data_IF_795534871192
#
_entry.id   IF_795534871192
#
_cell.length_a   1.000
_cell.length_b   1.000
_cell.length_c   1.000
_cell.angle_alpha   90.00
_cell.angle_beta   90.00
_cell.angle_gamma   90.00
#
_symmetry.space_group_name_H-M   'P 1'
#
loop_
_entity.id
_entity.type
_entity.pdbx_description
1 polymer ?
#
# COMPACT_ATOMS: atom_id res chain seq x y z
N UNK A 1 17.01 15.99 12.76
CA UNK A 1 15.71 16.06 11.45
C UNK A 1 14.56 15.01 12.17
N UNK A 2 13.41 15.26 11.68
CA UNK A 2 12.55 14.82 12.48
C UNK A 2 12.10 13.73 11.58
N UNK A 3 11.95 12.24 12.13
CA UNK A 3 11.90 10.84 11.73
C UNK A 3 10.46 11.28 10.95
N UNK A 4 10.78 10.85 9.51
CA UNK A 4 9.44 11.07 8.35
C UNK A 4 8.54 10.10 8.60
N UNK A 5 7.22 10.31 8.86
CA UNK A 5 6.39 9.56 8.86
C UNK A 5 5.08 9.46 7.50
N UNK A 6 5.95 8.64 6.42
CA UNK A 6 5.25 8.71 4.73
C UNK A 6 3.64 7.75 5.47
N UNK A 7 2.44 8.54 4.60
CA UNK A 7 1.64 7.59 4.55
C UNK A 7 1.37 7.69 3.02
N UNK A 8 -0.22 6.57 2.80
CA UNK A 8 -1.12 7.11 1.74
C UNK A 8 -2.28 7.17 2.05
N UNK A 9 -2.78 7.65 1.78
CA UNK A 9 -4.39 8.33 1.91
C UNK A 9 -5.02 7.97 0.80
N UNK A 10 -6.28 7.77 0.45
CA UNK A 10 -6.97 6.97 -0.51
C UNK A 10 -8.70 7.74 -0.12
N UNK A 11 -8.48 8.42 -1.19
CA UNK A 11 -10.21 9.23 -1.54
C UNK A 11 -10.93 7.94 -2.38
N UNK A 12 -11.58 7.09 -1.84
CA UNK A 12 -12.31 6.03 -2.79
C UNK A 12 -13.29 6.47 -3.58
N UNK A 13 -13.75 7.21 -3.03
CA UNK A 13 -15.11 7.87 -4.10
C UNK A 13 -14.77 8.52 -5.01
N UNK A 14 -13.43 8.80 -5.60
CA UNK A 14 -13.00 8.98 -6.77
C UNK A 14 -12.17 7.72 -7.96
N UNK A 15 -12.64 6.72 -7.32
CA UNK A 15 -12.02 5.92 -8.17
C UNK A 15 -12.60 5.15 -9.10
N UNK A 16 -12.11 5.31 -10.18
CA UNK A 16 -13.06 4.41 -11.45
C UNK A 16 -12.54 3.27 -11.78
N UNK A 17 -11.91 2.41 -11.11
CA UNK A 17 -11.50 1.36 -11.16
C UNK A 17 -10.46 1.23 -12.53
N UNK A 18 -9.77 2.35 -12.71
CA UNK A 18 -9.33 2.22 -13.98
C UNK A 18 -7.61 1.66 -14.65
N UNK A 19 -7.61 0.72 -13.25
CA UNK A 19 -6.13 -0.05 -13.43
C UNK A 19 -5.07 0.73 -13.43
N UNK A 20 -5.10 1.92 -13.47
CA UNK A 20 -3.55 2.47 -13.94
C UNK A 20 -2.48 2.63 -13.37
N UNK A 21 -3.04 2.31 -12.24
CA UNK A 21 -1.95 2.59 -11.03
C UNK A 21 -1.27 0.87 -10.53
N UNK A 22 -2.22 -0.10 -10.97
CA UNK A 22 -1.69 -0.97 -11.14
C UNK A 22 -0.54 -1.45 -12.04
N UNK A 23 -0.76 -1.21 -13.33
CA UNK A 23 0.00 -0.34 -14.35
C UNK A 23 1.16 -0.28 -14.28
N UNK A 24 1.33 1.20 -13.88
CA UNK A 24 2.34 2.12 -13.51
C UNK A 24 3.15 1.11 -12.10
N UNK A 25 2.48 0.62 -10.99
CA UNK A 25 2.99 -0.55 -10.44
C UNK A 25 3.95 -1.54 -11.08
N UNK A 26 3.32 -2.43 -11.91
CA UNK A 26 3.78 -3.36 -12.43
C UNK A 26 5.38 -2.85 -13.34
N UNK A 27 4.96 -1.90 -14.07
CA UNK A 27 6.21 -1.41 -14.92
C UNK A 27 7.15 -0.96 -14.24
N UNK A 28 6.72 0.08 -13.03
CA UNK A 28 8.11 0.76 -12.20
C UNK A 28 8.96 0.01 -11.46
N UNK A 29 8.28 -0.83 -11.35
CA UNK A 29 9.16 -1.78 -10.24
C UNK A 29 9.03 -3.61 -10.67
N UNK A 30 9.30 -3.83 -11.98
CA UNK A 30 9.34 -4.49 -12.70
C UNK A 30 8.84 -6.33 -11.96
N UNK A 31 7.51 -5.92 -12.06
CA UNK A 31 6.44 -6.75 -11.33
C UNK A 31 6.01 -7.57 -12.55
N UNK A 32 6.37 -8.90 -12.78
CA UNK A 32 5.72 -9.91 -13.74
C UNK A 32 4.20 -9.50 -14.15
N UNK A 33 4.06 -9.29 -15.37
CA UNK A 33 2.85 -9.60 -15.99
C UNK A 33 1.75 -10.97 -16.02
N UNK A 34 0.76 -11.04 -15.31
CA UNK A 34 0.03 -11.95 -15.20
C UNK A 34 -0.89 -11.75 -13.74
N UNK A 35 -1.75 -13.07 -13.38
CA UNK A 35 -2.70 -12.97 -12.52
C UNK A 35 -2.39 -13.12 -10.96
N UNK A 36 -0.81 -13.53 -11.01
CA UNK A 36 -0.85 -14.32 -9.18
C UNK A 36 0.53 -13.09 -8.73
N UNK A 37 0.84 -11.76 -9.42
CA UNK A 37 1.64 -11.33 -8.92
C UNK A 37 1.66 -9.92 -9.10
N UNK A 38 1.05 -9.18 -7.93
CA UNK A 38 0.52 -7.77 -7.10
C UNK A 38 1.31 -7.12 -6.15
N UNK A 39 1.73 -6.25 -6.72
CA UNK A 39 2.00 -5.41 -5.26
C UNK A 39 0.71 -4.12 -4.84
N UNK A 40 -0.03 -3.73 -5.57
CA UNK A 40 -1.57 -3.31 -5.26
C UNK A 40 -2.63 -4.20 -6.46
N UNK A 41 -3.77 -4.04 -6.25
CA UNK A 41 -4.88 -4.38 -7.16
C UNK A 41 -6.20 -3.25 -6.27
N UNK A 42 -7.05 -3.22 -6.89
CA UNK A 42 -8.54 -2.63 -6.80
C UNK A 42 -9.73 -3.92 -6.79
N UNK A 43 -10.14 -3.88 -5.66
CA UNK A 43 -11.28 -4.73 -5.16
C UNK A 43 -12.78 -3.75 -5.48
N UNK A 44 -13.86 -4.70 -6.43
CA UNK A 44 -14.86 -4.23 -6.90
C UNK A 44 -15.87 -4.16 -5.35
N UNK A 45 -16.25 -3.71 -5.23
CA UNK A 45 -17.30 -3.46 -3.66
C UNK A 45 -18.47 -4.29 -4.22
N UNK A 46 -19.33 -4.42 -3.22
CA UNK A 46 -20.60 -4.90 -3.83
C UNK A 46 -21.64 -3.78 -4.27
N UNK A 47 -22.38 -4.30 -5.38
CA UNK A 47 -23.46 -3.32 -6.03
C UNK A 47 -24.41 -2.77 -4.61
N UNK A 48 -24.89 -1.59 -4.75
CA UNK A 48 -25.26 -0.99 -3.60
C UNK A 48 -26.83 -0.29 -4.61
N UNK A 49 -27.79 0.29 -3.43
CA UNK A 49 -29.10 0.57 -4.18
C UNK A 49 -30.13 -0.10 -4.81
N UNK A 50 -31.01 0.63 -5.48
CA UNK A 50 -32.19 -0.02 -6.47
C UNK A 50 -31.90 0.41 -7.45
N UNK A 51 -32.02 -0.16 -8.79
CA UNK A 51 -32.13 0.56 -9.86
C UNK A 51 -33.29 1.48 -9.80
N UNK A 52 -32.95 2.96 -10.80
CA UNK A 52 -31.97 3.12 -11.44
C UNK A 52 -30.67 3.60 -10.73
N UNK A 53 -31.10 3.76 -9.43
CA UNK A 53 -29.74 4.31 -8.65
C UNK A 53 -29.01 3.28 -8.20
N UNK A 54 -28.12 2.62 -8.57
CA UNK A 54 -27.18 2.32 -8.63
C UNK A 54 -25.55 2.56 -8.18
N UNK A 55 -25.13 2.20 -7.05
CA UNK A 55 -23.72 2.56 -6.68
C UNK A 55 -22.46 1.35 -6.69
N UNK A 56 -21.41 1.34 -7.36
CA UNK A 56 -20.42 0.88 -6.80
C UNK A 56 -19.14 1.41 -6.35
N UNK A 57 -19.10 0.86 -5.37
CA UNK A 57 -17.64 1.35 -4.70
C UNK A 57 -16.31 0.43 -5.50
N UNK A 58 -14.55 0.89 -5.68
CA UNK A 58 -13.62 0.71 -5.47
C UNK A 58 -13.14 0.62 -4.54
N UNK A 59 -12.11 -0.01 -3.95
CA UNK A 59 -11.31 0.39 -3.33
C UNK A 59 -10.03 -0.54 -3.39
N UNK A 60 -8.89 0.48 -3.42
CA UNK A 60 -7.74 0.58 -3.96
C UNK A 60 -6.93 -0.40 -2.56
N UNK A 61 -6.09 -1.14 -2.74
CA UNK A 61 -5.73 -2.13 -1.80
C UNK A 61 -3.85 -2.03 -2.33
N UNK A 62 -2.53 -2.74 -1.37
CA UNK A 62 -2.01 -2.88 -1.00
C UNK A 62 -1.33 -2.93 -0.15
N UNK A 63 0.35 -3.21 0.46
CA UNK A 63 0.97 -3.37 1.36
C UNK A 63 0.35 -1.87 2.32
N UNK A 64 0.25 -2.27 3.29
CA UNK A 64 -0.18 -1.65 4.55
C UNK A 64 0.88 -0.82 5.22
N UNK A 65 1.95 -1.46 5.16
CA UNK A 65 3.22 -0.48 6.08
C UNK A 65 3.46 -0.53 7.34
N UNK A 66 2.32 -1.24 7.82
CA UNK A 66 1.85 -1.42 9.68
C UNK A 66 3.19 -0.99 9.91
N UNK A 67 3.12 -0.13 11.44
CA UNK A 67 3.95 0.28 12.35
C UNK A 67 4.12 -1.04 13.17
N UNK A 68 2.81 -1.84 13.42
CA UNK A 68 3.17 -2.82 14.30
C UNK A 68 2.57 -4.68 13.26
N UNK A 69 4.29 -4.15 12.32
CA UNK A 69 4.11 -4.82 11.18
C UNK A 69 4.45 -6.82 11.88
N UNK A 70 3.10 -7.66 11.43
CA UNK A 70 3.04 -9.30 11.82
C UNK A 70 3.97 -9.45 11.00
N UNK A 71 4.10 -9.17 9.65
CA UNK A 71 4.73 -10.10 8.97
C UNK A 71 6.55 -9.98 9.03
N UNK A 72 7.06 -8.76 10.15
CA UNK A 72 8.48 -8.36 10.74
C UNK A 72 8.52 -9.77 11.46
N UNK A 73 7.64 -9.14 12.94
CA UNK A 73 8.25 -10.70 14.22
C UNK A 73 7.73 -11.90 13.52
N UNK A 74 7.56 -12.09 12.28
CA UNK A 74 7.60 -13.78 12.01
C UNK A 74 8.28 -14.21 11.14
N UNK A 75 9.36 -13.10 10.74
CA UNK A 75 10.46 -13.34 10.02
C UNK A 75 12.01 -13.93 10.19
N UNK A 76 12.34 -15.20 10.54
CA UNK A 76 13.27 -16.14 10.97
C UNK A 76 14.39 -15.56 10.97
N UNK A 77 15.00 -14.78 9.55
CA UNK A 77 16.12 -14.34 9.05
C UNK A 77 16.01 -12.84 9.14
N UNK A 78 15.28 -12.11 9.75
CA UNK A 78 14.52 -10.76 9.56
C UNK A 78 15.29 -10.12 8.14
N UNK A 79 14.67 -10.82 7.17
CA UNK A 79 14.70 -10.18 6.01
C UNK A 79 13.72 -9.30 5.61
N UNK A 80 12.71 -9.04 6.22
CA UNK A 80 11.56 -8.18 6.55
C UNK A 80 11.64 -7.55 7.78
N UNK A 81 11.65 -5.99 7.12
CA UNK A 81 12.60 -5.26 7.88
C UNK A 81 11.52 -3.44 7.72
N UNK A 82 11.67 -2.77 8.77
CA UNK A 82 11.31 -1.28 9.18
C UNK A 82 12.39 -0.57 9.05
N UNK A 83 12.21 0.27 7.93
CA UNK A 83 13.59 1.74 8.00
C UNK A 83 12.86 2.95 8.58
N UNK A 84 13.90 4.18 8.76
CA UNK A 84 13.91 5.21 9.82
C UNK A 84 12.60 5.76 9.22
N UNK A 85 12.12 5.78 8.48
CA UNK A 85 10.85 6.39 7.84
C UNK A 85 9.48 5.75 8.10
N UNK A 86 9.44 4.66 7.94
CA UNK A 86 8.71 3.62 8.50
C UNK A 86 8.05 2.86 7.34
N UNK A 87 8.60 2.86 6.60
CA UNK A 87 8.63 1.75 5.83
C UNK A 87 8.77 0.51 5.54
N UNK A 88 8.15 -0.79 5.37
CA UNK A 88 8.24 -2.33 5.69
C UNK A 88 8.68 -2.52 4.43
N UNK A 89 10.12 -3.22 4.50
CA UNK A 89 10.93 -3.61 3.11
C UNK A 89 10.89 -5.04 3.21
N UNK A 90 11.70 -5.50 2.28
CA UNK A 90 11.97 -7.03 2.19
C UNK A 90 13.52 -6.83 1.60
N UNK A 91 14.93 -7.69 2.55
CA UNK A 91 15.99 -7.63 1.94
C UNK A 91 15.81 -9.06 1.24
N UNK A 92 15.73 -9.51 0.06
CA UNK A 92 15.81 -10.43 -1.26
C UNK A 92 16.82 -11.21 -0.32
N UNK A 93 17.85 -10.59 -0.53
CA UNK A 93 19.50 -11.51 0.10
C UNK A 93 19.18 -12.36 1.26
N UNK A 94 18.35 -11.77 2.16
CA UNK A 94 18.06 -12.55 3.27
C UNK A 94 17.20 -13.67 3.36
N UNK A 95 16.21 -12.95 2.65
CA UNK A 95 14.60 -14.15 2.32
C UNK A 95 15.02 -15.45 1.81
N UNK A 96 14.62 -16.41 2.95
CA UNK A 96 14.79 -18.26 2.75
C UNK A 96 13.39 -18.59 2.35
N UNK A 97 12.56 -17.66 1.44
CA UNK A 97 11.38 -18.30 1.26
C UNK A 97 10.04 -18.81 2.36
N UNK A 98 10.47 -19.00 3.35
CA UNK A 98 9.68 -19.66 4.30
C UNK A 98 8.14 -18.98 4.25
N UNK A 99 8.17 -18.47 3.47
CA UNK A 99 6.50 -17.93 3.48
C UNK A 99 5.36 -17.18 4.57
N UNK A 100 6.26 -17.38 6.24
CA UNK A 100 5.59 -17.28 6.97
C UNK A 100 5.12 -15.39 7.48
N UNK A 101 5.90 -14.58 6.27
CA UNK A 101 5.32 -13.35 6.51
C UNK A 101 4.17 -13.59 5.86
N UNK A 102 4.05 -14.48 4.34
CA UNK A 102 2.73 -14.03 3.92
C UNK A 102 1.35 -14.56 4.86
N UNK A 103 1.86 -15.75 5.51
CA UNK A 103 0.57 -16.32 6.22
C UNK A 103 0.39 -15.36 7.48
N UNK A 104 1.05 -14.51 7.80
CA UNK A 104 1.08 -13.46 9.16
C UNK A 104 0.49 -12.40 8.76
N UNK A 105 0.30 -11.75 7.41
CA UNK A 105 -0.46 -10.85 6.65
C UNK A 105 -1.76 -10.62 6.71
N UNK A 106 -2.23 -10.31 7.47
CA UNK A 106 -3.87 -10.15 7.33
C UNK A 106 -4.35 -9.01 6.15
N UNK A 107 -3.75 -8.94 5.70
CA UNK A 107 -4.23 -7.67 3.89
C UNK A 107 -3.53 -8.72 2.92
N UNK A 108 -3.28 -9.71 2.92
CA UNK A 108 -2.96 -10.94 1.66
C UNK A 108 -1.87 -10.12 0.65
N UNK A 109 -1.41 -8.89 1.35
CA UNK A 109 -0.46 -7.94 0.67
C UNK A 109 0.71 -8.38 0.40
N UNK A 110 1.08 -9.77 0.07
CA UNK A 110 2.60 -10.64 -0.33
C UNK A 110 2.66 -11.69 -1.61
N UNK A 111 3.04 -11.89 -2.10
CA UNK A 111 3.85 -12.73 -3.07
C UNK A 111 5.08 -13.22 -3.47
N UNK A 112 4.67 -14.46 -3.69
CA UNK A 112 5.90 -15.04 -4.01
C UNK A 112 6.71 -14.45 -5.34
N UNK A 113 7.83 -13.75 -5.62
CA UNK A 113 8.77 -13.39 -6.61
C UNK A 113 9.47 -14.49 -7.03
N UNK A 114 9.47 -15.17 -8.23
CA UNK A 114 10.23 -16.05 -9.23
C UNK A 114 11.34 -14.93 -9.64
N UNK A 115 11.23 -14.25 -9.97
CA UNK A 115 12.20 -13.45 -10.24
C UNK A 115 13.25 -12.67 -9.40
N UNK A 116 13.02 -12.74 -8.09
CA UNK A 116 13.69 -12.40 -6.89
C UNK A 116 14.63 -13.62 -6.05
N UNK A 117 13.68 -14.77 -6.22
CA UNK A 117 13.60 -15.97 -5.24
C UNK A 117 13.40 -15.70 -3.74
N UNK A 118 12.23 -14.70 -3.66
CA UNK A 118 12.31 -14.05 -2.60
C UNK A 118 10.73 -13.29 -2.18
N UNK A 119 9.78 -13.62 -1.24
CA UNK A 119 8.88 -12.77 -1.06
C UNK A 119 8.80 -11.40 -0.89
N UNK A 120 7.73 -10.97 -2.00
CA UNK A 120 8.10 -9.46 -2.55
C UNK A 120 6.42 -9.02 -1.98
N UNK A 121 6.72 -7.92 -1.83
CA UNK A 121 5.07 -6.53 -1.57
C UNK A 121 5.53 -5.00 -2.45
N UNK A 122 4.64 -4.28 -2.11
CA UNK A 122 4.66 -2.95 -2.36
C UNK A 122 5.41 -2.58 -1.58
N UNK A 123 6.90 -1.69 -1.77
CA UNK A 123 8.01 -0.83 -1.33
C UNK A 123 7.45 0.69 -1.19
N UNK A 124 6.13 0.98 -1.66
CA UNK A 124 6.06 2.58 -1.40
C UNK A 124 7.22 3.37 -2.25
N UNK A 125 7.53 2.88 -3.54
CA UNK A 125 8.91 3.42 -4.48
C UNK A 125 9.98 3.58 -3.70
N UNK A 126 10.11 3.09 -2.83
CA UNK A 126 11.42 4.12 -1.51
C UNK A 126 12.64 4.97 -2.71
N UNK A 127 12.42 3.94 -4.02
CA UNK A 127 13.89 4.58 -4.74
C UNK A 127 13.22 5.74 -5.24
N UNK A 128 11.94 6.14 -5.88
CA UNK A 128 11.49 7.41 -5.85
C UNK A 128 11.38 8.59 -4.76
N UNK A 129 10.84 7.47 -3.75
CA UNK A 129 10.71 8.68 -2.52
C UNK A 129 12.00 9.25 -2.04
N UNK A 130 12.94 8.54 -2.02
CA UNK A 130 14.16 9.16 -1.76
C UNK A 130 14.88 10.09 -3.01
N UNK A 131 14.45 9.71 -4.02
CA UNK A 131 14.63 10.89 -4.73
C UNK A 131 13.74 12.21 -4.41
N UNK A 132 12.97 12.65 -3.82
CA UNK A 132 11.69 13.33 -3.47
C UNK A 132 10.23 12.99 -4.61
N UNK A 133 10.39 12.41 -5.28
CA UNK A 133 9.36 12.11 -6.40
C UNK A 133 7.74 10.98 -5.70
N UNK A 134 6.99 11.69 -5.71
CA UNK A 134 5.91 10.39 -5.83
C UNK A 134 6.20 8.88 -5.86
N UNK A 135 5.13 8.07 -5.27
CA UNK A 135 5.17 6.73 -5.89
C UNK A 135 4.45 6.25 -7.04
N UNK A 136 5.02 6.18 -8.18
CA UNK A 136 4.15 5.68 -9.40
C UNK A 136 3.30 5.62 -9.34
N UNK A 137 2.28 4.84 -8.50
CA UNK A 137 1.25 5.04 -8.67
C UNK A 137 -0.44 5.93 -8.03
N UNK A 138 0.81 6.71 -7.04
CA UNK A 138 0.23 8.21 -6.95
C UNK A 138 0.15 8.99 -8.19
N UNK A 139 1.15 9.35 -8.53
CA UNK A 139 2.04 10.29 -10.00
C UNK A 139 0.66 9.79 -11.28
N UNK A 140 0.71 8.13 -11.56
CA UNK A 140 -0.40 8.08 -12.65
C UNK A 140 -1.85 8.21 -12.67
N UNK A 141 -2.20 8.26 -11.32
CA UNK A 141 -3.79 8.41 -11.07
C UNK A 141 -4.27 9.57 -11.58
N UNK A 142 -5.17 9.03 -12.34
CA UNK A 142 -6.07 10.63 -13.17
C UNK A 142 -6.67 11.39 -12.28
N UNK A 143 -7.90 10.74 -11.37
CA UNK A 143 -8.29 11.08 -10.39
C UNK A 143 -7.72 11.65 -9.06
N UNK A 144 -6.79 11.67 -9.26
CA UNK A 144 -6.01 11.77 -7.74
C UNK A 144 -6.43 11.02 -6.39
N UNK A 145 -6.84 9.72 -6.57
CA UNK A 145 -7.58 8.97 -5.74
C UNK A 145 -6.74 8.57 -4.30
N UNK A 146 -5.05 8.92 -5.09
CA UNK A 146 -3.93 8.51 -3.85
C UNK A 146 -3.17 9.67 -3.53
N UNK A 147 -3.08 9.83 -2.06
CA UNK A 147 -2.03 11.22 -2.23
C UNK A 147 -1.05 10.37 -0.94
N UNK A 148 -0.02 10.88 -1.28
CA UNK A 148 1.13 10.39 -0.88
C UNK A 148 1.93 11.87 0.14
N UNK A 149 2.20 11.50 1.03
CA UNK A 149 2.99 12.57 2.03
C UNK A 149 3.55 11.95 3.52
N UNK A 150 3.86 13.06 4.13
CA UNK A 150 4.60 12.80 5.51
C UNK A 150 3.81 13.22 6.50
N UNK A 151 2.76 12.62 7.19
CA UNK A 151 1.93 13.05 8.18
C UNK A 151 3.33 13.58 9.54
N UNK A 152 4.24 13.66 9.69
CA UNK A 152 5.13 14.80 10.26
C UNK A 152 5.23 16.09 9.77
N UNK A 153 4.75 16.20 8.89
CA UNK A 153 4.55 18.01 8.10
C UNK A 153 3.03 18.38 7.71
N UNK A 154 2.79 19.03 8.57
CA UNK A 154 1.55 19.48 8.78
C UNK A 154 1.11 20.17 7.42
N UNK A 155 1.84 20.64 6.55
CA UNK A 155 1.60 21.33 5.44
C UNK A 155 1.86 20.06 4.34
N UNK A 156 1.84 18.69 4.30
CA UNK A 156 1.55 17.89 3.38
C UNK A 156 0.20 17.87 2.90
N UNK A 157 -0.35 17.67 1.70
CA UNK A 157 -1.47 17.18 1.43
C UNK A 157 -2.61 16.16 2.22
N UNK A 158 -1.40 14.86 2.27
CA UNK A 158 -1.74 13.89 3.14
C UNK A 158 -2.35 14.63 4.43
N UNK A 159 -1.66 15.13 5.04
CA UNK A 159 -1.97 16.00 6.75
C UNK A 159 -3.30 16.67 6.43
N UNK A 160 -3.09 17.29 5.46
CA UNK A 160 -4.11 18.17 6.04
C UNK A 160 -5.71 17.44 5.10
N UNK A 161 -5.63 16.62 4.30
CA UNK A 161 -6.92 15.43 4.18
C UNK A 161 -7.52 14.75 5.45
N UNK A 162 -6.38 14.33 6.43
CA UNK A 162 -6.55 13.37 7.47
C UNK A 162 -7.10 14.43 8.48
N UNK A 163 -7.18 15.78 8.57
CA UNK A 163 -7.43 16.50 9.45
C UNK A 163 -8.78 17.39 9.27
N UNK A 164 -9.54 17.31 7.96
CA UNK A 164 -10.59 17.94 7.34
C UNK A 164 -11.57 16.48 7.27
N UNK A 165 -11.07 15.36 7.03
CA UNK A 165 -12.07 14.30 6.08
C UNK A 165 -12.13 12.99 7.33
N UNK A 166 -13.19 12.78 7.96
CA UNK A 166 -13.33 11.37 8.42
C UNK A 166 -12.26 10.14 7.27
N UNK A 167 -11.54 9.59 8.19
CA UNK A 167 -10.82 8.74 7.79
C UNK A 167 -11.18 6.91 8.72
N UNK A 168 -10.72 6.01 7.90
CA UNK A 168 -10.61 4.67 8.89
C UNK A 168 -9.40 3.74 8.22
N UNK A 169 -8.78 2.97 8.41
CA UNK A 169 -7.86 2.17 8.15
C UNK A 169 -8.61 0.69 8.33
N UNK A 170 -8.42 -0.36 7.15
CA UNK A 170 -8.38 -1.65 7.22
C UNK A 170 -7.96 -2.52 8.36
N UNK A 171 -9.15 -3.44 8.88
CA UNK A 171 -9.05 -4.35 9.59
C UNK A 171 -7.91 -4.05 11.13
N UNK A 172 -8.97 -2.87 11.59
CA UNK A 172 -8.30 -2.63 12.82
C UNK A 172 -8.31 -2.77 13.96
N UNK A 173 -8.91 -4.01 14.49
CA UNK A 173 -8.99 -5.07 15.16
C UNK A 173 -7.79 -5.89 14.97
N UNK A 174 -7.32 -6.03 14.03
CA UNK A 174 -5.56 -6.41 14.24
C UNK A 174 -4.55 -6.17 14.64
N UNK A 175 -4.97 -4.44 15.25
CA UNK A 175 -3.76 -3.43 15.77
C UNK A 175 -2.25 -3.52 14.72
N UNK A 176 -2.50 -3.62 13.73
CA UNK A 176 -1.27 -3.88 13.05
C UNK A 176 -1.08 -2.19 12.71
N UNK A 177 -1.35 -1.28 12.78
CA UNK A 177 -1.89 0.42 12.90
C UNK A 177 -0.92 0.47 11.57
N UNK A 178 -2.01 0.38 10.47
CA UNK A 178 -1.61 0.56 8.90
C UNK A 178 -1.43 2.29 8.61
N UNK A 179 -0.63 2.61 7.70
CA UNK A 179 -0.06 3.56 7.51
C UNK A 179 -0.85 3.99 5.80
N UNK A 180 -2.10 3.30 5.68
CA UNK A 180 -2.89 3.40 4.43
C UNK A 180 -4.19 3.85 5.14
N UNK A 181 -4.38 5.38 4.82
CA UNK A 181 -5.95 5.93 5.35
C UNK A 181 -6.86 5.73 4.29
N UNK A 182 -8.34 5.60 4.48
CA UNK A 182 -9.32 5.86 3.36
C UNK A 182 -10.13 6.78 4.10
N UNK A 183 -10.29 7.79 3.05
CA UNK A 183 -11.57 8.55 2.88
C UNK A 183 -12.99 8.33 2.58
N UNK A 184 -13.76 8.56 3.92
CA UNK A 184 -15.23 8.91 3.67
C UNK A 184 -15.67 10.04 3.00
#
# INVERSE_FOLDING_TARGET
>A
MSEKHYAIVLDTGKCLNCKACTVACKFENNVPVGDEAYRLWVTEMPLQGRFPHLHQEYQPSQCQHCRNAPCQAVCPTRATYTTSDGMVLVDYNKCILCKACMLACPYDARFVSLQHGAVEKCTMCIHRVREGREPACVETCPTKVRVFGDLNDPSSQASRLLASREWFRLKEDRNTKPRLYYLR
#
